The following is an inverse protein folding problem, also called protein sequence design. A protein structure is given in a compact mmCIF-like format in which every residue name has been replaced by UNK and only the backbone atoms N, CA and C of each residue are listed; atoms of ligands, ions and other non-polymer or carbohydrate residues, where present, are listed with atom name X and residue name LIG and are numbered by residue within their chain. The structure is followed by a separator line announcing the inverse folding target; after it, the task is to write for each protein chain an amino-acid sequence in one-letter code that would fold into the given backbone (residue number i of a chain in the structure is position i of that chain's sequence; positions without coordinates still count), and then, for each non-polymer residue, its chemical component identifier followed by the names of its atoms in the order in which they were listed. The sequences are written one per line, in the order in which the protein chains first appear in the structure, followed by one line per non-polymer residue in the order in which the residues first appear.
data_IF_849452994656
#
_entry.id   IF_849452994656
#
_cell.length_a   1.000
_cell.length_b   1.000
_cell.length_c   1.000
_cell.angle_alpha   90.00
_cell.angle_beta   90.00
_cell.angle_gamma   90.00
#
_symmetry.space_group_name_H-M   'P 1'
#
loop_
_entity.id
_entity.type
_entity.pdbx_description
1 polymer ?
#
# COMPACT_ATOMS: atom_id res chain seq x y z
N UNK A 1 1.79 -28.92 -3.89
CA UNK A 1 0.55 -28.46 -2.73
C UNK A 1 -0.06 -28.00 -4.46
N UNK A 2 -1.49 -27.55 -4.58
CA UNK A 2 -2.02 -26.68 -5.57
C UNK A 2 -2.04 -24.97 -4.93
N UNK A 3 -2.50 -24.59 -5.88
CA UNK A 3 -2.51 -22.99 -6.05
C UNK A 3 -3.71 -22.42 -5.13
N UNK A 4 -4.74 -22.96 -4.68
CA UNK A 4 -5.47 -22.73 -3.95
C UNK A 4 -5.10 -23.49 -2.47
N UNK A 5 -4.13 -24.07 -1.83
CA UNK A 5 -3.62 -24.77 -0.90
C UNK A 5 -2.73 -23.57 -0.41
N UNK A 6 -2.11 -22.89 -0.97
CA UNK A 6 -0.98 -22.28 -0.95
C UNK A 6 -1.73 -20.74 -0.52
N UNK A 7 -3.10 -20.64 -0.89
CA UNK A 7 -4.11 -19.43 -1.02
C UNK A 7 -4.47 -19.33 0.84
N UNK A 8 -4.99 -20.38 1.33
CA UNK A 8 -5.26 -20.94 2.43
C UNK A 8 -4.32 -21.02 4.11
N UNK A 9 -2.95 -20.56 3.73
CA UNK A 9 -1.68 -20.87 4.39
C UNK A 9 -2.30 -19.30 5.41
N UNK A 10 -2.12 -19.66 6.42
CA UNK A 10 -2.45 -18.63 7.99
C UNK A 10 -0.92 -18.56 8.52
N UNK A 11 -0.38 -19.15 8.36
CA UNK A 11 1.23 -19.61 8.79
C UNK A 11 1.95 -19.56 7.92
N UNK A 12 3.31 -19.13 8.39
CA UNK A 12 5.11 -20.17 7.29
C UNK A 12 4.71 -21.27 7.59
N UNK A 13 5.13 -22.12 6.60
CA UNK A 13 4.99 -23.39 6.81
C UNK A 13 6.09 -24.09 6.07
N UNK A 14 7.13 -24.99 7.10
CA UNK A 14 8.49 -25.83 6.47
C UNK A 14 7.64 -27.11 6.03
N UNK A 15 7.77 -27.28 4.71
CA UNK A 15 7.35 -28.79 4.03
C UNK A 15 8.62 -29.96 3.37
N UNK A 16 8.07 -30.96 4.03
CA UNK A 16 9.31 -31.95 3.09
C UNK A 16 8.82 -32.22 2.06
N UNK A 17 9.57 -32.30 0.66
CA UNK A 17 9.08 -32.83 -0.74
C UNK A 17 9.99 -33.79 -1.20
N UNK A 18 10.00 -34.94 -1.44
CA UNK A 18 10.64 -35.88 -2.06
C UNK A 18 11.25 -35.58 -3.20
N UNK A 19 12.60 -35.56 -3.78
CA UNK A 19 13.48 -35.51 -4.64
C UNK A 19 14.13 -36.97 -4.71
N UNK A 20 14.44 -36.95 -5.93
CA UNK A 20 15.16 -37.95 -6.23
C UNK A 20 17.01 -37.46 -6.67
N UNK A 21 17.72 -37.99 -6.11
CA UNK A 21 19.18 -37.21 -6.12
C UNK A 21 19.97 -38.31 -6.61
N UNK A 22 21.01 -38.62 -7.34
CA UNK A 22 21.87 -39.15 -7.33
C UNK A 22 23.32 -39.38 -6.44
N UNK A 23 23.29 -40.33 -5.67
CA UNK A 23 24.34 -40.85 -4.85
C UNK A 23 25.28 -41.70 -5.29
N UNK A 24 26.49 -41.59 -5.61
CA UNK A 24 27.03 -43.25 -5.96
C UNK A 24 26.78 -43.81 -7.12
N UNK A 25 25.69 -43.05 -8.34
CA UNK A 25 25.55 -43.62 -9.40
C UNK A 25 24.17 -43.92 -9.12
N UNK A 26 23.73 -44.17 -7.75
CA UNK A 26 22.62 -44.84 -7.77
C UNK A 26 21.20 -43.54 -7.33
N UNK A 27 20.21 -43.46 -7.64
CA UNK A 27 18.88 -43.18 -7.50
C UNK A 27 18.06 -43.23 -6.12
N UNK A 28 18.29 -42.64 -5.26
CA UNK A 28 18.09 -41.55 -3.97
C UNK A 28 16.94 -41.23 -3.36
N UNK A 29 15.68 -41.56 -3.08
CA UNK A 29 14.55 -40.53 -3.01
C UNK A 29 15.14 -40.19 -1.60
N UNK A 30 15.36 -38.89 -1.48
CA UNK A 30 15.44 -37.98 -0.35
C UNK A 30 14.15 -36.80 -0.15
N UNK A 31 14.47 -36.58 1.34
CA UNK A 31 13.30 -35.05 1.70
C UNK A 31 13.98 -34.22 1.59
N UNK A 32 13.80 -33.37 1.14
CA UNK A 32 13.93 -32.15 0.87
C UNK A 32 13.28 -30.99 1.95
N UNK A 33 13.44 -29.59 2.69
CA UNK A 33 12.71 -28.98 2.80
C UNK A 33 12.36 -27.75 1.96
N UNK A 34 11.14 -27.72 1.92
CA UNK A 34 10.95 -26.32 0.70
C UNK A 34 9.80 -25.27 1.80
N UNK A 35 10.60 -24.22 1.67
CA UNK A 35 9.93 -23.14 2.52
C UNK A 35 8.33 -22.61 1.89
N UNK A 36 6.97 -22.78 2.50
CA UNK A 36 6.27 -21.99 1.94
C UNK A 36 5.91 -20.71 3.09
N UNK A 37 5.79 -19.46 2.31
CA UNK A 37 5.69 -18.19 2.69
C UNK A 37 4.26 -17.53 2.75
N UNK A 38 3.85 -17.44 3.91
CA UNK A 38 2.62 -16.16 3.55
C UNK A 38 2.74 -14.84 3.18
N UNK A 39 2.06 -14.65 1.92
CA UNK A 39 2.17 -13.04 1.01
C UNK A 39 1.83 -12.16 2.11
N UNK A 40 2.38 -11.75 3.10
CA UNK A 40 2.30 -10.86 3.78
C UNK A 40 2.51 -9.32 3.11
N UNK A 41 1.90 -7.97 3.30
CA UNK A 41 1.75 -6.90 2.96
C UNK A 41 3.27 -6.29 3.22
N UNK A 42 4.29 -5.80 2.34
CA UNK A 42 5.49 -6.05 2.77
C UNK A 42 5.59 -4.67 3.63
N UNK A 43 6.05 -3.95 4.33
CA UNK A 43 6.76 -2.95 5.60
C UNK A 43 7.51 -2.21 4.08
N UNK A 44 6.67 -1.14 3.46
CA UNK A 44 7.47 -0.98 2.72
C UNK A 44 8.35 0.42 3.54
N UNK A 45 9.35 0.89 3.14
CA UNK A 45 10.69 1.63 3.59
C UNK A 45 9.80 3.39 3.62
N UNK A 46 8.10 3.66 3.85
CA UNK A 46 7.62 4.62 3.99
C UNK A 46 7.09 4.72 5.27
N UNK A 47 6.88 4.09 6.19
CA UNK A 47 6.82 4.23 7.70
C UNK A 47 5.77 2.87 8.34
N UNK A 48 5.11 3.43 9.51
CA UNK A 48 4.65 2.67 10.03
C UNK A 48 3.16 2.41 9.47
N UNK A 49 2.67 0.50 10.08
CA UNK A 49 1.49 -0.03 10.05
C UNK A 49 0.58 0.27 11.10
N UNK A 50 -0.73 1.06 10.64
CA UNK A 50 -1.84 0.62 11.51
C UNK A 50 -2.86 0.02 10.71
N UNK A 51 -3.42 -1.41 11.11
CA UNK A 51 -4.13 -2.25 10.52
C UNK A 51 -5.42 -2.68 11.78
N UNK A 52 -6.64 -3.04 11.14
CA UNK A 52 -7.79 -3.68 12.04
C UNK A 52 -8.73 -4.02 10.77
N UNK A 53 -9.39 -4.35 11.67
CA UNK A 53 -11.52 -4.47 10.88
C UNK A 53 -11.84 -3.47 10.18
N UNK A 54 -11.63 -2.23 11.13
CA UNK A 54 -11.99 -1.30 10.68
C UNK A 54 -10.93 0.16 11.37
N UNK A 55 -10.61 1.01 10.45
CA UNK A 55 -9.82 1.93 11.26
C UNK A 55 -10.29 3.06 11.74
N UNK A 56 -10.28 3.81 12.42
CA UNK A 56 -11.03 5.45 12.39
C UNK A 56 -9.67 6.12 13.29
N UNK A 57 -9.04 7.23 12.69
CA UNK A 57 -8.65 8.15 13.36
C UNK A 57 -9.22 9.67 12.96
N UNK A 58 -9.04 10.35 13.98
CA UNK A 58 -9.82 11.72 13.92
C UNK A 58 -9.34 12.69 14.97
N UNK A 59 -8.29 13.84 14.56
CA UNK A 59 -7.42 14.92 14.49
C UNK A 59 -7.76 16.20 14.75
N UNK A 60 -7.73 16.72 15.84
CA UNK A 60 -8.24 18.30 15.76
C UNK A 60 -6.92 19.18 14.61
N UNK A 61 -5.85 18.69 14.25
CA UNK A 61 -5.22 19.28 13.08
C UNK A 61 -5.16 18.67 12.01
N UNK A 62 -4.07 18.27 11.19
CA UNK A 62 -3.28 17.56 10.19
C UNK A 62 -3.35 16.17 10.29
N UNK A 63 -4.12 14.96 9.35
CA UNK A 63 -3.56 13.69 9.41
C UNK A 63 -2.41 13.32 8.59
N UNK A 64 -1.32 12.70 8.91
CA UNK A 64 0.12 12.70 8.06
C UNK A 64 0.35 11.17 7.79
N UNK A 65 -0.06 10.98 6.81
CA UNK A 65 0.50 9.28 6.58
C UNK A 65 1.43 8.98 5.30
N UNK A 66 2.52 8.49 6.27
CA UNK A 66 3.43 7.75 4.90
C UNK A 66 3.71 6.50 5.43
N UNK A 67 2.80 5.93 5.98
CA UNK A 67 2.93 3.85 5.92
C UNK A 67 1.72 3.91 5.67
N UNK A 68 1.39 2.53 5.73
CA UNK A 68 0.20 2.09 5.88
C UNK A 68 -1.12 1.58 6.55
N UNK A 69 -2.18 2.30 6.01
CA UNK A 69 -3.34 2.14 6.86
C UNK A 69 -4.19 1.28 6.42
N UNK A 70 -4.84 0.31 7.23
CA UNK A 70 -5.28 -1.35 6.48
C UNK A 70 -6.81 -1.50 7.31
N UNK A 71 -7.88 -1.44 6.44
CA UNK A 71 -9.07 -1.41 7.18
C UNK A 71 -10.05 -2.17 6.38
N UNK A 72 -9.61 -3.77 7.12
CA UNK A 72 -10.60 -5.02 6.18
C UNK A 72 -11.57 -4.66 5.35
N UNK A 73 -13.21 -3.67 6.39
CA UNK A 73 -14.15 -3.41 6.31
C UNK A 73 -14.25 -1.98 5.94
N UNK A 74 -13.14 -1.03 6.84
CA UNK A 74 -13.55 0.57 6.26
C UNK A 74 -11.72 1.17 6.98
N UNK A 75 -11.70 2.19 6.49
CA UNK A 75 -10.75 3.34 6.85
C UNK A 75 -11.55 4.78 6.84
N UNK A 76 -11.50 5.43 8.05
CA UNK A 76 -12.34 6.33 8.48
C UNK A 76 -11.21 7.44 8.72
N UNK A 77 -10.65 8.68 7.86
CA UNK A 77 -10.06 9.54 8.48
C UNK A 77 -10.76 11.45 8.41
N UNK A 78 -10.59 11.87 9.46
CA UNK A 78 -11.11 12.89 9.95
C UNK A 78 -10.05 13.96 10.52
N UNK A 79 -10.04 15.09 9.54
CA UNK A 79 -8.92 15.92 10.50
C UNK A 79 -8.93 17.31 9.81
N UNK A 80 -8.21 18.37 9.57
CA UNK A 80 -8.08 19.81 9.22
C UNK A 80 -7.31 19.40 7.53
N UNK A 81 -6.39 18.60 7.42
CA UNK A 81 -5.85 18.43 6.41
C UNK A 81 -5.79 16.85 6.32
N UNK A 82 -5.55 15.91 5.34
CA UNK A 82 -5.64 14.64 4.97
C UNK A 82 -4.48 14.73 3.97
N UNK A 83 -3.32 14.15 4.52
CA UNK A 83 -1.66 14.09 3.29
C UNK A 83 -1.23 12.03 3.99
N UNK A 84 -1.82 12.11 2.78
CA UNK A 84 -1.06 10.55 2.12
C UNK A 84 -0.23 10.20 1.21
N UNK A 85 1.16 9.64 1.73
CA UNK A 85 2.42 9.45 0.74
C UNK A 85 2.80 8.33 0.95
N UNK A 86 1.55 6.97 1.77
CA UNK A 86 1.68 5.91 1.65
C UNK A 86 0.66 5.21 1.11
N UNK A 87 0.05 4.06 1.89
CA UNK A 87 -1.25 3.19 1.34
C UNK A 87 -2.19 3.43 2.36
N UNK A 88 -3.44 3.27 1.89
CA UNK A 88 -4.69 3.37 2.38
C UNK A 88 -5.01 2.71 1.50
N UNK A 89 -5.99 1.36 2.36
CA UNK A 89 -6.53 0.33 1.98
C UNK A 89 -7.71 -0.12 2.87
N UNK A 90 -8.74 -0.34 1.83
CA UNK A 90 -10.10 -0.98 2.95
C UNK A 90 -11.32 -0.98 1.98
N UNK A 91 -12.27 -1.73 2.74
CA UNK A 91 -13.36 -2.08 2.09
C UNK A 91 -14.64 -1.16 1.41
N UNK A 92 -14.13 0.27 2.73
CA UNK A 92 -14.65 1.43 2.32
C UNK A 92 -13.41 2.60 2.85
N UNK A 93 -13.44 3.46 2.08
CA UNK A 93 -12.60 4.72 2.63
C UNK A 93 -13.46 5.90 2.77
N UNK A 94 -13.56 6.53 3.81
CA UNK A 94 -13.97 7.38 4.53
C UNK A 94 -13.08 8.94 4.58
N UNK A 95 -13.25 9.59 4.09
CA UNK A 95 -12.24 10.88 3.94
C UNK A 95 -12.88 12.26 4.05
N UNK A 96 -12.61 12.75 5.28
CA UNK A 96 -13.36 14.45 5.55
C UNK A 96 -12.57 14.90 6.17
N UNK A 97 -11.57 16.21 5.25
CA UNK A 97 -10.89 17.31 5.44
C UNK A 97 -11.89 18.68 5.78
N UNK A 98 -11.46 19.49 6.51
CA UNK A 98 -11.75 20.58 6.92
C UNK A 98 -11.18 21.60 5.89
N UNK A 99 -9.99 21.67 5.47
CA UNK A 99 -9.15 21.65 4.27
C UNK A 99 -9.02 21.12 3.33
N UNK A 100 -7.34 20.73 2.57
CA UNK A 100 -7.36 19.39 1.52
C UNK A 100 -7.43 18.43 1.81
N UNK A 101 -7.89 17.60 0.82
CA UNK A 101 -7.13 16.05 0.81
C UNK A 101 -5.85 15.81 -0.29
N UNK A 102 -4.67 15.79 -0.13
CA UNK A 102 -3.51 15.62 -0.48
C UNK A 102 -3.12 13.88 -0.29
N UNK A 103 -3.18 13.52 -1.73
CA UNK A 103 -2.07 12.19 -1.64
C UNK A 103 -1.30 12.07 -2.75
N UNK A 104 -0.27 11.82 -2.28
CA UNK A 104 0.99 11.17 -3.94
C UNK A 104 1.06 9.60 -3.16
N UNK A 105 0.27 8.85 -2.34
CA UNK A 105 0.62 7.54 -2.18
C UNK A 105 -0.70 7.01 -2.84
N UNK A 106 -1.20 5.62 -2.78
CA UNK A 106 -2.22 5.08 -3.37
C UNK A 106 -3.59 5.16 -2.06
N UNK A 107 -4.56 5.34 -2.72
CA UNK A 107 -6.14 4.79 -1.89
C UNK A 107 -6.58 3.72 -2.53
N UNK A 108 -7.27 2.74 -2.36
CA UNK A 108 -7.68 1.46 -2.73
C UNK A 108 -8.69 0.73 -1.86
N UNK A 109 -10.04 0.92 -2.55
CA UNK A 109 -11.00 0.57 -1.77
C UNK A 109 -12.13 -0.61 -2.56
N UNK A 110 -12.94 -1.47 -1.60
CA UNK A 110 -13.58 -2.78 -2.20
C UNK A 110 -14.76 -2.03 -2.93
N UNK A 111 -15.28 -1.05 -2.13
CA UNK A 111 -16.78 -1.00 -2.51
C UNK A 111 -17.42 0.52 -2.68
N UNK A 112 -16.65 1.25 -1.97
CA UNK A 112 -16.61 2.95 -1.30
C UNK A 112 -15.24 3.38 -1.75
N UNK A 113 -14.96 4.62 -2.09
CA UNK A 113 -14.09 5.63 -1.83
C UNK A 113 -15.17 6.94 -1.38
N UNK A 114 -14.92 7.45 -0.37
CA UNK A 114 -15.63 8.92 -0.13
C UNK A 114 -14.86 9.74 0.14
N UNK A 115 -14.15 10.88 -0.26
CA UNK A 115 -13.82 12.02 -0.23
C UNK A 115 -14.32 13.54 -0.44
N UNK A 116 -14.59 13.87 0.91
CA UNK A 116 -14.97 15.65 1.04
C UNK A 116 -13.87 16.19 1.47
N UNK A 117 -13.23 17.61 0.64
CA UNK A 117 -12.66 18.50 1.46
C UNK A 117 -13.36 20.01 1.55
N UNK A 118 -13.27 20.53 2.32
CA UNK A 118 -13.63 22.24 2.02
C UNK A 118 -13.13 22.90 1.52
N UNK A 119 -11.93 22.59 0.51
CA UNK A 119 -11.18 22.80 -0.82
C UNK A 119 -10.58 22.19 -1.58
N UNK A 120 -9.25 21.42 -1.65
CA UNK A 120 -9.24 20.69 -2.83
C UNK A 120 -9.30 19.15 -2.45
N UNK A 121 -9.31 18.82 -2.79
CA UNK A 121 -8.85 17.37 -3.74
C UNK A 121 -7.36 16.84 -4.67
N UNK A 122 -6.33 16.40 -3.79
CA UNK A 122 -4.83 16.77 -4.92
C UNK A 122 -4.60 14.68 -5.06
N UNK A 123 -4.57 14.82 -5.83
CA UNK A 123 -3.91 13.16 -6.12
C UNK A 123 -2.60 13.13 -7.01
N UNK A 124 -1.31 13.61 -6.57
CA UNK A 124 0.07 14.12 -7.53
C UNK A 124 0.94 13.36 -7.37
N UNK A 125 1.41 12.28 -8.08
CA UNK A 125 2.39 11.61 -8.56
C UNK A 125 3.82 12.69 -8.24
N UNK A 126 5.13 11.51 -7.95
CA UNK A 126 6.13 12.27 -7.62
C UNK A 126 7.06 12.21 -8.81
N UNK A 127 8.15 13.21 -8.71
CA UNK A 127 9.68 12.67 -9.51
C UNK A 127 10.89 12.75 -8.68
N UNK A 128 11.82 11.87 -8.90
CA UNK A 128 12.86 11.94 -7.80
C UNK A 128 14.24 12.64 -8.90
N UNK A 129 15.06 13.58 -9.07
CA UNK A 129 16.13 14.15 -10.03
C UNK A 129 17.42 13.42 -9.35
N UNK A 130 18.47 13.00 -9.48
CA UNK A 130 19.75 12.80 -9.41
C UNK A 130 20.71 13.33 -10.51
N UNK A 131 21.57 14.40 -9.53
CA UNK A 131 22.59 15.52 -10.30
C UNK A 131 23.84 14.50 -10.15
N UNK A 132 24.79 14.49 -11.31
CA UNK A 132 25.96 13.90 -11.19
C UNK A 132 26.26 15.29 -11.83
N UNK A 133 27.35 15.10 -10.90
CA UNK A 133 29.12 16.16 -11.33
C UNK A 133 30.25 15.56 -11.72
N UNK A 134 30.87 15.52 -12.56
CA UNK A 134 32.32 14.57 -12.85
C UNK A 134 33.01 15.60 -13.66
N UNK A 135 34.20 16.30 -13.01
CA UNK A 135 34.74 17.43 -13.26
C UNK A 135 33.72 18.72 -13.93
N UNK A 136 33.71 19.40 -15.12
CA UNK A 136 33.14 20.77 -15.31
C UNK A 136 31.66 19.47 -16.13
N UNK A 137 31.78 18.51 -16.36
CA UNK A 137 30.68 17.97 -16.82
C UNK A 137 29.44 17.79 -15.03
N UNK A 138 28.25 17.79 -16.48
CA UNK A 138 26.60 18.13 -14.43
C UNK A 138 25.83 17.43 -15.99
N UNK A 139 25.80 16.28 -15.20
CA UNK A 139 24.47 15.27 -15.50
C UNK A 139 22.82 15.22 -14.45
N UNK A 140 21.83 15.62 -15.03
CA UNK A 140 20.61 15.65 -14.47
C UNK A 140 19.83 14.47 -15.41
N UNK A 141 19.31 13.49 -14.22
CA UNK A 141 18.24 12.38 -14.40
C UNK A 141 17.53 12.91 -14.04
N UNK A 142 16.02 12.62 -14.35
CA UNK A 142 14.84 12.40 -13.21
C UNK A 142 13.52 11.71 -13.91
N UNK A 143 12.88 10.95 -12.98
CA UNK A 143 12.38 9.45 -12.99
C UNK A 143 11.14 9.68 -11.96
N UNK A 144 9.84 9.07 -12.45
CA UNK A 144 8.69 9.06 -11.84
C UNK A 144 9.58 8.43 -10.38
N UNK A 145 9.17 8.82 -9.15
CA UNK A 145 9.14 7.96 -7.80
C UNK A 145 7.93 7.80 -7.73
N UNK A 146 7.08 8.50 -7.49
CA UNK A 146 5.86 7.62 -6.85
C UNK A 146 4.47 8.17 -7.61
N UNK A 147 3.45 6.78 -7.44
CA UNK A 147 2.64 7.25 -8.77
C UNK A 147 1.33 7.36 -7.44
N UNK A 148 0.76 8.14 -7.60
CA UNK A 148 -0.48 8.62 -6.59
C UNK A 148 -1.77 7.92 -7.45
N UNK A 149 -2.96 7.08 -6.61
CA UNK A 149 -3.63 6.89 -7.39
C UNK A 149 -4.67 6.57 -6.72
N UNK A 150 -6.15 6.63 -6.68
CA UNK A 150 -7.27 6.09 -6.22
C UNK A 150 -8.29 5.24 -7.02
N UNK A 151 -8.94 4.37 -6.50
CA UNK A 151 -9.10 3.14 -7.01
C UNK A 151 -10.54 2.45 -6.16
N UNK A 152 -11.08 1.41 -7.02
CA UNK A 152 -12.63 1.18 -6.46
C UNK A 152 -12.14 -0.15 -7.26
N UNK A 153 -12.60 -1.39 -6.83
CA UNK A 153 -12.70 -2.59 -7.54
C UNK A 153 -13.98 -2.71 -7.71
N UNK A 154 -15.13 -2.63 -6.72
CA UNK A 154 -16.32 -3.22 -7.31
C UNK A 154 -17.47 -2.34 -6.73
N UNK A 155 -17.24 -0.83 -6.81
CA UNK A 155 -18.32 -0.26 -6.38
C UNK A 155 -17.84 1.20 -6.91
N UNK A 156 -18.32 2.06 -5.95
CA UNK A 156 -18.09 3.74 -6.29
C UNK A 156 -17.22 4.34 -5.64
N UNK A 157 -16.69 6.05 -6.63
CA UNK A 157 -15.85 6.83 -5.90
C UNK A 157 -16.92 8.14 -5.99
N UNK A 158 -16.50 8.61 -4.90
CA UNK A 158 -17.89 9.63 -4.80
C UNK A 158 -16.76 10.59 -3.83
N UNK A 159 -16.41 11.94 -5.03
CA UNK A 159 -14.95 13.37 -4.71
C UNK A 159 -16.30 14.63 -4.08
N UNK A 160 -15.76 15.05 -3.07
CA UNK A 160 -16.48 16.38 -2.89
C UNK A 160 -15.78 17.34 -2.42
N UNK A 161 -15.42 18.45 -3.24
CA UNK A 161 -14.44 20.00 -3.11
C UNK A 161 -15.43 20.82 -3.45
N UNK A 162 -15.20 21.91 -1.88
CA UNK A 162 -15.97 22.84 -2.40
C UNK A 162 -15.56 23.75 -1.56
N UNK A 163 -14.52 25.18 -2.20
CA UNK A 163 -14.19 26.39 -1.69
C UNK A 163 -15.15 27.29 -0.88
N UNK A 164 -14.80 27.66 0.27
CA UNK A 164 -15.58 28.03 1.45
C UNK A 164 -15.14 29.69 0.77
N UNK A 165 -15.99 30.50 0.22
CA UNK A 165 -16.00 31.95 -0.05
C UNK A 165 -16.06 32.87 1.22
#
# INVERSE_FOLDING_TARGET
MSAEQMKALTSDIVWLESKTVMVDGQAVSVLVPQVYLVNRPQLTQEGGLLSGKSVRVQSENDIESSGAILGKKRVVLLGDNVNNQGLIEGGSIIIQAKGNINSSGKLSADKLAYLQANNDINLNSTTSTTETHYGASKSKNTVIDQVSSLSVNDGDIHLKAEARY
#
